data_IF_870047088439
#
_entry.id   IF_870047088439
#
_cell.length_a   1.000
_cell.length_b   1.000
_cell.length_c   1.000
_cell.angle_alpha   90.00
_cell.angle_beta   90.00
_cell.angle_gamma   90.00
#
_symmetry.space_group_name_H-M   'P 1'
#
loop_
_entity.id
_entity.type
_entity.pdbx_description
1 polymer ?
#
# COMPACT_ATOMS: atom_id res chain seq x y z
N UNK A 1 -7.27 -16.53 -5.36
CA UNK A 1 -7.27 -16.46 -4.46
C UNK A 1 -7.91 -15.10 -4.11
N UNK A 2 -8.70 -14.96 -2.75
CA UNK A 2 -9.29 -13.41 -2.89
C UNK A 2 -8.63 -12.63 -1.78
N UNK A 3 -8.28 -11.58 -2.68
CA UNK A 3 -6.54 -10.61 -2.87
C UNK A 3 -7.31 -9.45 -2.13
N UNK A 4 -8.65 -9.47 -1.16
CA UNK A 4 -9.01 -8.13 -0.52
C UNK A 4 -10.40 -9.18 0.06
N UNK A 5 -10.78 -7.84 1.15
CA UNK A 5 -12.01 -8.40 2.35
C UNK A 5 -13.34 -8.43 1.34
N UNK A 6 -14.41 -8.83 2.03
CA UNK A 6 -15.57 -8.50 1.46
C UNK A 6 -15.84 -7.05 1.64
N UNK A 7 -15.31 -5.63 1.95
CA UNK A 7 -15.54 -4.74 1.44
C UNK A 7 -14.53 -4.37 0.44
N UNK A 8 -14.00 -5.17 0.01
CA UNK A 8 -12.77 -4.90 -1.21
C UNK A 8 -11.76 -3.65 -0.99
N UNK A 9 -11.63 -4.22 0.79
CA UNK A 9 -10.07 -3.12 1.22
C UNK A 9 -9.37 -4.48 1.36
N UNK A 10 -7.81 -3.70 1.92
CA UNK A 10 -6.66 -4.29 2.50
C UNK A 10 -6.23 -3.08 3.46
N UNK A 11 -6.17 -3.18 4.57
CA UNK A 11 -5.36 -4.64 5.06
C UNK A 11 -6.68 -5.53 5.53
N UNK A 12 -6.78 -6.78 5.62
CA UNK A 12 -7.87 -7.88 6.30
C UNK A 12 -7.24 -8.65 7.02
N UNK A 13 -7.92 -9.29 7.90
CA UNK A 13 -7.46 -10.83 8.64
C UNK A 13 -8.59 -11.69 8.70
N UNK A 14 -8.09 -12.84 9.35
CA UNK A 14 -9.20 -13.98 9.54
C UNK A 14 -9.25 -13.88 10.96
N UNK A 15 -9.86 -13.82 12.03
CA UNK A 15 -9.74 -14.11 12.95
C UNK A 15 -11.20 -15.21 13.92
N UNK A 16 -10.93 -16.49 14.65
CA UNK A 16 -11.51 -17.22 14.41
C UNK A 16 -12.72 -17.57 13.35
N UNK A 17 -12.45 -17.09 12.13
CA UNK A 17 -13.34 -17.90 11.52
C UNK A 17 -14.57 -16.52 11.09
N UNK A 18 -13.85 -14.93 11.67
CA UNK A 18 -14.71 -14.10 10.94
C UNK A 18 -13.74 -12.68 10.75
N UNK A 19 -14.10 -12.54 9.61
CA UNK A 19 -12.77 -11.75 8.41
C UNK A 19 -12.91 -9.80 9.20
N UNK A 20 -12.11 -9.54 9.38
CA UNK A 20 -12.26 -8.06 9.85
C UNK A 20 -11.35 -7.35 8.71
N UNK A 21 -11.79 -6.02 8.27
CA UNK A 21 -11.23 -5.42 7.27
C UNK A 21 -10.97 -3.46 7.93
N UNK A 22 -10.21 -3.32 7.44
CA UNK A 22 -9.93 -1.78 8.10
C UNK A 22 -8.72 -1.88 9.16
N UNK A 23 -7.51 -1.40 8.80
CA UNK A 23 -6.29 -1.67 10.13
C UNK A 23 -6.41 -0.66 11.35
N UNK A 24 -8.00 0.29 11.56
CA UNK A 24 -8.03 0.96 12.99
C UNK A 24 -8.73 -0.13 13.17
N UNK A 25 -10.09 -0.76 12.59
CA UNK A 25 -10.74 -1.74 13.22
C UNK A 25 -9.83 -2.61 13.37
N UNK A 26 -9.22 -3.41 12.22
CA UNK A 26 -8.22 -4.55 13.19
C UNK A 26 -7.32 -4.53 14.50
N UNK A 27 -6.92 -3.12 14.31
CA UNK A 27 -6.22 -2.83 15.63
C UNK A 27 -6.75 -2.98 16.77
N UNK A 28 -7.94 -2.22 16.54
CA UNK A 28 -9.08 -2.06 18.54
C UNK A 28 -9.70 -3.44 18.59
N UNK A 29 -9.90 -3.75 17.61
CA UNK A 29 -10.74 -5.79 17.75
C UNK A 29 -9.25 -6.90 18.35
N UNK A 30 -7.97 -6.39 17.76
CA UNK A 30 -6.84 -7.30 18.08
C UNK A 30 -6.35 -7.22 19.82
N UNK A 31 -6.69 -5.32 19.86
CA UNK A 31 -6.33 -4.49 21.07
C UNK A 31 -7.33 -4.91 22.32
N UNK A 32 -8.27 -5.07 22.01
CA UNK A 32 -9.96 -5.74 22.78
C UNK A 32 -9.62 -7.38 23.51
N UNK A 33 -9.50 -7.85 22.52
CA UNK A 33 -9.10 -9.59 22.56
C UNK A 33 -7.48 -10.07 23.46
N UNK A 34 -6.62 -9.15 23.24
CA UNK A 34 -5.47 -9.42 23.81
C UNK A 34 -5.22 -9.24 25.18
N UNK A 35 -6.45 -7.76 25.36
CA UNK A 35 -5.90 -7.07 26.82
C UNK A 35 -4.37 -5.98 26.38
N UNK A 36 -4.14 -5.46 25.00
CA UNK A 36 -3.04 -4.74 24.72
C UNK A 36 -3.47 -3.55 24.10
N UNK A 37 -3.54 -2.51 24.81
CA UNK A 37 -4.41 -1.06 24.50
C UNK A 37 -2.39 -0.15 24.39
N UNK A 38 -1.86 -0.37 23.10
CA UNK A 38 -0.75 0.65 22.98
C UNK A 38 -1.02 1.81 23.26
N UNK A 39 -2.45 3.13 23.18
CA UNK A 39 -2.44 3.99 23.71
C UNK A 39 -3.14 3.75 25.36
N UNK A 40 -2.72 3.02 26.22
CA UNK A 40 -3.25 3.23 27.54
C UNK A 40 -2.57 4.29 27.90
N UNK A 41 -1.50 4.38 28.10
CA UNK A 41 -0.75 5.40 28.75
C UNK A 41 -1.12 7.02 28.54
N UNK A 42 -1.76 7.55 27.76
CA UNK A 42 -1.75 8.35 26.45
C UNK A 42 -3.04 8.94 27.52
N UNK A 43 -2.36 10.60 27.75
CA UNK A 43 -3.97 11.87 27.89
C UNK A 43 -4.71 11.72 26.88
N UNK A 44 -5.87 12.25 27.75
CA UNK A 44 -6.95 12.86 26.22
C UNK A 44 -6.36 13.78 25.52
N UNK A 45 -5.42 14.55 26.05
CA UNK A 45 -4.07 15.52 25.11
C UNK A 45 -3.91 15.12 24.25
N UNK A 46 -2.91 13.96 24.58
CA UNK A 46 -2.41 13.20 23.17
C UNK A 46 -2.97 12.31 22.79
N UNK A 47 -3.50 11.71 22.95
CA UNK A 47 -4.97 10.60 22.35
C UNK A 47 -5.79 11.53 20.91
N UNK A 48 -6.06 13.25 21.48
CA UNK A 48 -6.57 13.68 20.21
C UNK A 48 -5.24 14.35 19.55
N UNK A 49 -4.15 14.71 20.04
CA UNK A 49 -2.76 14.94 19.06
C UNK A 49 -2.61 13.89 18.49
N UNK A 50 -2.58 12.50 18.83
CA UNK A 50 -2.26 11.13 18.06
C UNK A 50 -3.05 10.94 17.01
N UNK A 51 -4.57 11.29 17.55
CA UNK A 51 -5.70 11.26 16.53
C UNK A 51 -5.35 12.26 15.12
N UNK A 52 -4.85 13.84 15.42
CA UNK A 52 -4.66 14.76 14.47
C UNK A 52 -3.15 14.29 13.46
N UNK A 53 -2.40 13.66 14.11
CA UNK A 53 -1.16 13.41 13.19
C UNK A 53 -1.32 12.39 12.45
N UNK A 54 -1.92 11.13 12.73
CA UNK A 54 -2.50 9.84 12.30
C UNK A 54 -3.11 10.40 11.13
N UNK A 55 -4.24 11.40 11.26
CA UNK A 55 -5.06 11.86 10.38
C UNK A 55 -4.19 12.54 9.08
N UNK A 56 -2.69 13.61 9.76
CA UNK A 56 -2.15 14.14 8.83
C UNK A 56 -1.53 13.07 7.80
N UNK A 57 -0.91 12.00 8.65
CA UNK A 57 0.08 10.83 7.78
C UNK A 57 -1.22 10.52 6.72
N UNK A 58 -2.15 9.75 7.33
CA UNK A 58 -3.02 9.09 6.12
C UNK A 58 -3.71 9.58 5.40
N UNK A 59 -4.03 10.87 5.31
CA UNK A 59 -4.86 11.99 4.33
C UNK A 59 -4.12 13.11 3.38
N UNK A 60 -2.53 13.30 4.11
CA UNK A 60 -2.05 14.55 3.57
C UNK A 60 -0.54 13.77 2.87
N UNK A 61 0.35 13.57 4.01
CA UNK A 61 1.30 12.48 3.87
C UNK A 61 1.72 11.62 2.93
N UNK A 62 0.83 10.34 3.06
CA UNK A 62 0.67 9.58 1.83
C UNK A 62 0.18 9.76 0.71
N UNK A 63 -0.38 10.76 0.34
CA UNK A 63 -0.86 11.62 -1.06
C UNK A 63 -0.04 12.13 -1.75
N UNK A 64 1.13 12.59 -1.12
CA UNK A 64 2.21 13.48 -1.57
C UNK A 64 3.04 12.08 -2.08
N UNK A 65 3.14 11.40 -0.99
CA UNK A 65 3.98 9.82 -1.71
C UNK A 65 3.24 9.32 -2.67
N UNK A 66 1.97 9.24 -3.06
CA UNK A 66 1.14 8.43 -3.82
C UNK A 66 1.46 9.12 -5.46
N UNK A 67 1.26 10.46 -4.87
CA UNK A 67 1.62 11.56 -6.40
C UNK A 67 3.10 11.42 -6.96
N UNK A 68 3.84 10.92 -6.10
CA UNK A 68 5.28 10.87 -6.45
C UNK A 68 4.50 9.51 -7.20
N UNK A 69 4.37 8.21 -6.59
CA UNK A 69 4.78 7.31 -7.68
C UNK A 69 4.21 7.42 -8.54
N UNK A 70 2.79 7.85 -8.47
CA UNK A 70 2.24 7.71 -10.02
C UNK A 70 2.98 8.45 -11.17
N UNK A 71 3.54 9.28 -10.89
CA UNK A 71 4.30 10.25 -12.10
C UNK A 71 5.71 9.42 -11.93
N UNK A 72 6.04 8.43 -10.83
CA UNK A 72 7.50 7.94 -10.85
C UNK A 72 7.84 6.32 -10.92
N UNK A 73 6.35 5.91 -11.65
CA UNK A 73 6.60 4.11 -12.18
C UNK A 73 7.50 3.65 -11.97
N UNK A 74 9.04 3.94 -12.85
CA UNK A 74 9.80 3.12 -13.36
C UNK A 74 10.86 3.45 -11.91
N UNK A 75 11.08 4.25 -11.17
CA UNK A 75 11.17 4.47 -10.02
C UNK A 75 10.97 3.72 -8.46
N UNK A 76 9.61 3.92 -8.99
CA UNK A 76 8.98 2.56 -8.11
C UNK A 76 8.95 1.45 -8.44
N UNK A 77 9.33 0.67 -9.62
CA UNK A 77 9.59 -0.27 -9.88
C UNK A 77 10.68 -1.01 -9.03
N UNK A 78 11.62 -0.27 -9.98
CA UNK A 78 13.22 -0.47 -9.46
C UNK A 78 13.38 -0.07 -7.59
N UNK A 79 12.81 0.69 -7.64
CA UNK A 79 13.64 1.43 -6.07
C UNK A 79 12.88 0.33 -5.03
N UNK A 80 11.56 -0.05 -5.34
CA UNK A 80 11.15 -1.28 -4.38
C UNK A 80 11.54 -2.82 -5.19
N UNK A 81 12.33 -2.63 -6.10
CA UNK A 81 12.50 -3.65 -6.29
C UNK A 81 11.16 -5.26 -6.88
N UNK A 82 10.35 -4.21 -7.58
CA UNK A 82 8.89 -4.88 -7.48
C UNK A 82 9.25 -6.20 -8.89
N UNK A 83 8.37 -7.08 -8.53
CA UNK A 83 8.51 -8.46 -9.41
C UNK A 83 7.39 -8.69 -9.81
N UNK A 84 6.75 -7.84 -10.64
CA UNK A 84 5.36 -8.15 -11.07
C UNK A 84 5.09 -9.34 -11.76
N UNK A 85 5.96 -10.39 -12.26
CA UNK A 85 5.88 -11.52 -12.62
C UNK A 85 5.53 -12.58 -10.90
N UNK A 86 6.54 -12.31 -10.20
CA UNK A 86 6.47 -12.94 -8.92
C UNK A 86 4.53 -12.34 -8.40
N UNK A 87 4.37 -11.43 -8.49
CA UNK A 87 3.50 -10.70 -7.54
C UNK A 87 2.28 -11.35 -7.83
N UNK A 88 2.13 -11.10 -9.49
CA UNK A 88 0.87 -11.74 -10.46
C UNK A 88 0.65 -13.30 -10.49
N UNK A 89 1.83 -14.37 -10.48
CA UNK A 89 1.94 -15.54 -9.89
C UNK A 89 1.92 -15.90 -12.21
N UNK A 90 2.72 -14.77 -12.75
CA UNK A 90 2.65 -14.68 -14.40
C UNK A 90 4.12 -15.52 -14.77
N UNK A 91 3.98 -16.10 -15.83
CA UNK A 91 4.91 -16.22 -16.52
C UNK A 91 5.34 -15.07 -17.85
N UNK A 92 4.39 -14.35 -18.00
CA UNK A 92 4.44 -13.36 -19.00
C UNK A 92 5.54 -12.37 -19.06
N UNK A 93 6.34 -11.93 -20.02
CA UNK A 93 7.28 -11.42 -19.67
C UNK A 93 7.50 -9.81 -19.41
N UNK A 94 8.28 -9.88 -18.50
CA UNK A 94 8.50 -8.63 -17.84
C UNK A 94 8.37 -7.33 -18.33
N UNK A 95 8.71 -7.07 -19.46
CA UNK A 95 9.18 -5.83 -20.39
C UNK A 95 6.91 -5.22 -20.49
N UNK A 96 6.29 -6.41 -20.65
CA UNK A 96 5.21 -6.67 -20.89
C UNK A 96 4.41 -6.42 -20.28
N UNK A 97 4.47 -7.05 -19.01
CA UNK A 97 3.91 -6.68 -17.61
C UNK A 97 4.00 -5.17 -16.95
N UNK A 98 5.20 -4.42 -17.04
CA UNK A 98 5.91 -3.51 -16.38
C UNK A 98 5.11 -2.27 -17.63
N UNK A 99 4.99 -2.42 -18.85
CA UNK A 99 3.87 -1.91 -19.98
C UNK A 99 2.34 -1.46 -19.31
N UNK A 100 2.04 -2.85 -19.38
CA UNK A 100 0.58 -2.93 -18.73
C UNK A 100 0.64 -1.92 -17.29
N UNK A 101 1.33 -2.33 -16.43
CA UNK A 101 1.41 -2.16 -15.19
C UNK A 101 1.78 -0.40 -15.28
N UNK A 102 2.71 -0.06 -16.04
CA UNK A 102 2.51 1.75 -15.94
C UNK A 102 1.25 2.05 -16.28
N UNK A 103 0.77 1.64 -17.57
CA UNK A 103 -0.59 2.03 -18.36
C UNK A 103 -1.72 2.20 -17.22
N UNK A 104 -2.19 1.14 -16.91
CA UNK A 104 -3.17 0.39 -15.90
C UNK A 104 -3.07 1.35 -14.63
N UNK A 105 -1.85 0.53 -13.95
CA UNK A 105 -1.88 1.38 -12.78
C UNK A 105 -1.64 2.80 -12.23
N UNK A 106 -0.95 3.36 -12.74
CA UNK A 106 -0.46 4.87 -13.42
C UNK A 106 -1.57 5.57 -13.37
N UNK A 107 -2.43 5.68 -15.06
CA UNK A 107 -3.82 6.26 -15.03
C UNK A 107 -4.36 6.01 -14.09
N UNK A 108 -4.95 4.74 -13.18
CA UNK A 108 -5.99 4.54 -12.43
C UNK A 108 -5.30 5.22 -11.18
N UNK A 109 -4.32 5.50 -10.88
CA UNK A 109 -3.41 5.68 -9.75
C UNK A 109 -3.26 7.57 -9.46
N UNK A 110 -3.40 8.22 -11.00
CA UNK A 110 -3.30 9.77 -11.40
C UNK A 110 -4.53 9.99 -11.19
N UNK A 111 -5.68 9.43 -11.62
CA UNK A 111 -6.84 9.36 -11.30
C UNK A 111 -7.62 9.77 -10.26
N UNK A 112 -6.86 9.22 -9.34
CA UNK A 112 -7.11 9.20 -7.42
C UNK A 112 -6.63 10.44 -6.46
N UNK A 113 -5.05 10.55 -6.85
CA UNK A 113 -4.50 11.56 -6.72
C UNK A 113 -4.95 12.49 -7.08
N UNK A 114 -5.71 12.78 -8.23
CA UNK A 114 -6.25 13.96 -9.15
C UNK A 114 -7.65 14.27 -7.71
N UNK A 115 -8.50 13.42 -7.77
CA UNK A 115 -9.74 13.28 -7.13
C UNK A 115 -9.54 13.68 -5.59
N UNK A 116 -8.60 12.99 -4.92
CA UNK A 116 -7.74 13.13 -3.66
C UNK A 116 -7.51 15.04 -3.52
N UNK A 117 -7.08 15.36 -4.62
CA UNK A 117 -6.15 17.26 -4.70
C UNK A 117 -4.85 16.92 -4.45
N UNK A 118 -4.45 16.17 -4.07
CA UNK A 118 -2.67 16.18 -4.54
C UNK A 118 -2.45 15.98 -5.60
N UNK A 119 -2.91 15.50 -6.77
CA UNK A 119 -2.37 15.18 -8.06
C UNK A 119 -2.51 16.46 -9.34
N UNK A 120 -3.20 17.77 -8.50
CA UNK A 120 -3.88 19.16 -9.02
C UNK A 120 -2.09 19.75 -8.84
N UNK A 121 -1.45 19.77 -8.32
CA UNK A 121 -0.30 20.14 -7.75
C UNK A 121 0.87 20.05 -8.38
N UNK A 122 1.70 20.64 -8.84
CA UNK A 122 2.90 20.26 -9.53
C UNK A 122 3.95 19.51 -8.79
N UNK A 123 4.93 19.39 -9.65
CA UNK A 123 5.72 18.33 -8.46
C UNK A 123 6.32 18.50 -6.88
N UNK A 124 7.00 19.76 -7.49
CA UNK A 124 7.54 20.54 -6.87
C UNK A 124 6.78 21.35 -5.43
N UNK A 125 6.13 21.51 -5.44
CA UNK A 125 4.67 21.81 -4.60
C UNK A 125 4.47 20.40 -3.44
N UNK A 126 4.35 19.21 -4.19
CA UNK A 126 4.16 17.74 -3.78
C UNK A 126 5.09 17.51 -2.95
N UNK A 127 6.43 17.91 -3.23
CA UNK A 127 7.38 17.79 -2.27
C UNK A 127 7.45 18.67 -1.35
N UNK A 128 7.37 19.82 -1.40
CA UNK A 128 7.02 20.77 -0.50
C UNK A 128 6.15 20.33 0.29
N UNK A 129 5.01 19.85 0.04
CA UNK A 129 4.18 19.37 1.16
C UNK A 129 4.10 18.19 2.14
N UNK A 130 5.05 17.03 1.05
CA UNK A 130 5.56 15.77 1.84
C UNK A 130 6.27 16.16 2.71
N UNK A 131 7.85 17.20 2.69
CA UNK A 131 8.15 17.71 3.45
C UNK A 131 8.63 18.17 4.46
N UNK A 132 7.55 18.98 4.58
CA UNK A 132 6.48 19.85 5.86
C UNK A 132 5.84 18.81 6.70
N UNK A 133 5.07 17.84 6.31
CA UNK A 133 4.79 16.67 6.95
C UNK A 133 5.93 15.78 7.43
N UNK A 134 6.69 15.98 7.43
CA UNK A 134 8.39 15.23 7.48
C UNK A 134 8.75 16.49 8.95
N UNK A 135 8.51 17.19 8.96
CA UNK A 135 9.13 18.41 9.76
C UNK A 135 8.08 18.24 10.66
N UNK A 136 7.14 18.55 10.77
CA UNK A 136 5.71 18.14 12.04
C UNK A 136 5.98 16.87 12.55
N UNK A 137 6.84 16.23 12.09
CA UNK A 137 6.56 14.72 12.47
C UNK A 137 7.83 14.20 13.07
N UNK A 138 9.21 15.37 12.55
CA UNK A 138 10.28 15.59 12.84
C UNK A 138 10.42 16.39 14.68
N UNK A 139 9.91 17.57 14.42
CA UNK A 139 9.62 18.60 15.58
C UNK A 139 8.83 18.03 16.72
N UNK A 140 7.61 16.94 16.29
CA UNK A 140 6.86 16.33 17.73
C UNK A 140 7.63 15.34 18.24
N UNK A 141 8.59 14.90 17.84
CA UNK A 141 9.14 13.26 17.85
C UNK A 141 10.54 14.34 18.98
N UNK A 142 11.04 15.14 18.54
CA UNK A 142 12.03 15.75 19.12
C UNK A 142 12.86 14.57 19.54
N UNK A 143 13.63 15.23 20.55
CA UNK A 143 14.43 14.30 21.28
C UNK A 143 13.82 13.20 21.68
N UNK A 144 12.56 12.46 21.80
CA UNK A 144 12.09 11.44 22.50
C UNK A 144 12.47 10.55 21.90
N UNK A 145 12.44 9.05 22.28
CA UNK A 145 12.82 8.13 21.28
C UNK A 145 11.26 7.31 20.87
N UNK A 146 9.88 7.62 21.00
CA UNK A 146 9.12 7.45 20.62
C UNK A 146 8.11 9.02 20.94
N UNK A 147 6.71 8.94 20.12
CA UNK A 147 5.86 10.26 19.76
C UNK A 147 5.48 10.72 21.74
N UNK A 148 5.29 9.74 22.27
CA UNK A 148 4.96 10.41 23.17
C UNK A 148 5.68 9.92 24.50
N UNK A 149 6.65 9.66 24.32
CA UNK A 149 7.83 9.18 25.37
C UNK A 149 8.76 7.71 25.29
N UNK A 150 8.73 6.85 26.08
CA UNK A 150 9.63 5.88 26.14
C UNK A 150 8.98 4.40 25.46
N UNK A 151 7.79 4.71 25.37
CA UNK A 151 7.07 2.65 24.73
C UNK A 151 6.29 3.92 23.19
N UNK A 152 6.14 2.51 22.10
CA UNK A 152 6.02 3.40 21.17
C UNK A 152 3.92 2.78 21.24
N UNK A 153 3.27 3.86 20.41
CA UNK A 153 1.82 3.95 20.92
C UNK A 153 1.55 3.90 19.43
N UNK A 154 0.39 3.77 19.17
CA UNK A 154 -0.72 3.59 17.51
C UNK A 154 -0.18 4.86 16.61
N UNK A 155 0.48 5.99 17.17
CA UNK A 155 1.35 6.82 16.02
C UNK A 155 2.22 6.42 15.62
N UNK A 156 2.98 5.59 16.48
CA UNK A 156 4.54 5.32 16.00
C UNK A 156 4.46 4.12 15.54
N UNK A 157 3.70 3.20 15.18
CA UNK A 157 3.01 2.28 14.46
C UNK A 157 2.69 2.67 12.87
N UNK A 158 1.78 3.14 13.02
CA UNK A 158 1.46 4.45 11.73
C UNK A 158 2.58 4.79 10.91
N UNK A 159 3.30 5.95 11.92
CA UNK A 159 4.30 6.51 11.51
C UNK A 159 5.52 5.92 11.00
N UNK A 160 5.72 4.70 11.36
CA UNK A 160 6.53 3.57 10.97
C UNK A 160 6.06 3.31 9.60
N UNK A 161 4.86 2.63 9.52
CA UNK A 161 4.41 2.03 8.13
C UNK A 161 4.59 2.93 6.80
N UNK A 162 4.15 4.18 7.01
CA UNK A 162 4.29 4.80 6.38
C UNK A 162 6.01 5.56 5.74
N UNK A 163 6.50 6.15 6.82
CA UNK A 163 7.80 6.72 6.88
C UNK A 163 9.01 5.49 6.68
N UNK A 164 8.62 4.33 6.81
CA UNK A 164 9.79 2.95 6.24
C UNK A 164 9.54 2.93 4.80
N UNK A 165 8.29 3.33 4.11
CA UNK A 165 8.37 3.25 2.50
C UNK A 165 9.04 4.27 1.75
N UNK A 166 9.39 5.48 2.85
CA UNK A 166 9.86 6.41 2.05
C UNK A 166 11.74 6.29 2.61
N UNK A 167 11.73 5.38 3.78
CA UNK A 167 13.24 5.43 4.05
C UNK A 167 13.76 4.72 3.25
N UNK A 168 13.34 3.55 2.90
CA UNK A 168 14.27 2.39 2.78
C UNK A 168 14.14 1.69 1.19
N UNK A 169 13.35 2.59 0.24
CA UNK A 169 13.58 2.71 -1.10
C UNK A 169 15.24 2.78 -1.35
N UNK A 170 15.06 1.75 -2.37
CA UNK A 170 17.02 1.77 -2.70
C UNK A 170 17.71 3.11 -3.18
N UNK A 171 18.68 3.02 -2.44
CA UNK A 171 19.52 4.52 -2.55
C UNK A 171 19.59 5.04 -3.65
N UNK A 172 19.92 4.27 -4.61
CA UNK A 172 19.86 4.82 -6.10
C UNK A 172 19.04 5.17 -6.92
N UNK A 173 17.53 5.18 -6.29
CA UNK A 173 16.19 5.55 -6.55
C UNK A 173 16.16 7.19 -6.42
N UNK A 174 16.48 8.44 -7.36
CA UNK A 174 16.16 9.49 -6.91
C UNK A 174 14.59 10.20 -6.09
N UNK A 175 15.25 10.45 -4.41
CA UNK A 175 13.63 10.63 -4.51
C UNK A 175 13.87 11.58 -3.02
N UNK A 176 13.13 12.58 -3.23
CA UNK A 176 13.69 14.27 -2.53
C UNK A 176 12.58 14.00 -1.28
N UNK A 177 11.97 13.20 -0.66
CA UNK A 177 11.21 12.33 0.62
C UNK A 177 12.06 12.51 1.35
N UNK A 178 13.03 11.22 1.12
CA UNK A 178 14.22 9.97 1.86
C UNK A 178 15.08 11.34 1.74
N UNK A 179 15.32 11.51 0.98
CA UNK A 179 16.86 12.56 0.96
C UNK A 179 16.61 13.68 1.92
N UNK A 180 15.56 14.24 1.89
CA UNK A 180 14.97 15.22 3.20
C UNK A 180 15.03 14.87 4.21
N UNK A 181 14.09 13.86 4.71
CA UNK A 181 14.53 13.20 6.11
C UNK A 181 15.61 12.40 6.44
N UNK A 182 16.12 12.28 5.79
CA UNK A 182 17.99 11.98 6.05
C UNK A 182 18.99 12.90 6.02
N UNK A 183 18.85 14.06 5.92
CA UNK A 183 19.56 15.57 5.97
C UNK A 183 18.79 16.02 6.81
N UNK A 184 17.32 16.17 7.27
CA UNK A 184 16.79 17.54 7.71
C UNK A 184 15.70 16.45 9.38
N UNK A 185 15.87 15.29 9.03
CA UNK A 185 14.75 14.31 10.25
C UNK A 185 15.13 13.45 10.84
N UNK A 186 16.97 13.69 10.82
CA UNK A 186 18.00 12.27 11.86
C UNK A 186 16.78 11.88 12.92
N UNK A 187 16.30 12.59 13.16
CA UNK A 187 15.37 11.78 14.59
C UNK A 187 14.37 10.97 14.24
N UNK A 188 13.67 11.10 12.91
CA UNK A 188 12.62 10.14 12.41
C UNK A 188 13.46 8.91 11.85
N UNK A 189 14.70 9.03 11.34
CA UNK A 189 15.64 7.84 10.78
C UNK A 189 15.88 7.13 12.13
N UNK A 190 16.06 7.37 12.90
CA UNK A 190 16.18 7.01 14.28
C UNK A 190 15.15 6.08 14.64
N UNK A 191 13.82 6.94 14.86
CA UNK A 191 13.00 6.39 15.37
C UNK A 191 12.53 5.03 14.20
N UNK A 192 12.69 4.94 12.87
CA UNK A 192 12.52 3.91 12.07
C UNK A 192 13.62 2.69 12.18
N UNK A 193 14.81 3.27 12.56
CA UNK A 193 15.77 1.88 12.89
C UNK A 193 14.53 1.05 14.51
N UNK A 194 14.54 2.04 15.23
CA UNK A 194 14.07 1.40 16.73
C UNK A 194 12.66 0.54 16.38
N UNK A 195 12.03 0.95 15.47
CA UNK A 195 10.94 0.29 15.24
C UNK A 195 11.07 -0.98 14.31
N UNK A 196 11.94 -0.57 13.63
CA UNK A 196 12.22 -2.09 12.24
C UNK A 196 13.05 -2.55 13.74
N UNK A 197 13.81 -2.59 14.50
CA UNK A 197 14.63 -3.50 14.84
C UNK A 197 13.68 -4.14 16.03
N UNK A 198 12.45 -3.32 16.68
CA UNK A 198 11.70 -4.16 17.47
C UNK A 198 10.42 -4.68 17.05
N UNK A 199 10.02 -4.31 15.88
CA UNK A 199 9.12 -5.29 15.48
C UNK A 199 9.87 -6.71 14.29
N UNK A 200 10.76 -6.48 13.88
CA UNK A 200 11.18 -7.26 12.90
C UNK A 200 12.29 -7.22 12.73
N UNK A 201 12.71 -8.57 13.61
CA UNK A 201 14.12 -9.25 13.54
C UNK A 201 14.93 -9.67 12.68
N UNK A 202 14.11 -10.01 11.73
CA UNK A 202 14.08 -10.76 10.52
C UNK A 202 14.17 -9.88 9.31
N UNK A 203 14.16 -8.73 9.78
CA UNK A 203 13.95 -7.72 8.49
C UNK A 203 14.85 -8.04 7.07
N UNK A 204 16.00 -8.50 6.91
CA UNK A 204 17.00 -9.18 5.95
C UNK A 204 16.15 -10.31 5.57
N UNK A 205 15.48 -11.08 5.86
CA UNK A 205 15.03 -12.24 5.65
C UNK A 205 13.84 -12.08 4.48
N UNK A 206 12.98 -11.59 5.69
CA UNK A 206 11.43 -10.65 5.03
C UNK A 206 11.62 -10.11 3.78
N UNK A 207 13.11 -8.82 3.48
CA UNK A 207 13.31 -8.08 1.97
C UNK A 207 13.71 -9.13 1.28
N UNK A 208 14.47 -9.99 1.59
CA UNK A 208 15.24 -10.58 0.21
C UNK A 208 14.91 -12.22 0.10
N UNK A 209 13.32 -12.81 0.68
CA UNK A 209 13.03 -13.52 0.37
C UNK A 209 11.49 -13.32 -0.12
N UNK A 210 10.90 -12.37 0.53
CA UNK A 210 9.61 -11.79 0.15
C UNK A 210 8.55 -12.48 0.66
N UNK A 211 9.10 -12.90 2.17
CA UNK A 211 8.20 -13.73 2.95
C UNK A 211 8.60 -13.44 4.15
N UNK A 212 6.74 -13.06 4.30
CA UNK A 212 6.10 -12.49 5.85
C UNK A 212 6.20 -12.64 6.67
N UNK A 213 5.98 -13.87 6.85
CA UNK A 213 6.16 -15.14 7.71
C UNK A 213 7.41 -15.94 7.88
N UNK A 214 8.69 -15.39 7.99
CA UNK A 214 10.05 -16.51 8.26
C UNK A 214 9.89 -16.99 9.42
N UNK A 215 9.59 -16.75 10.31
CA UNK A 215 9.05 -17.34 11.85
C UNK A 215 8.43 -18.61 11.89
N UNK A 216 7.36 -18.82 10.97
CA UNK A 216 6.44 -19.52 10.91
C UNK A 216 7.03 -20.91 10.20
N UNK A 217 6.85 -22.13 11.09
CA UNK A 217 6.74 -23.36 10.16
C UNK A 217 6.04 -23.70 8.60
N UNK A 218 7.04 -23.62 7.56
CA UNK A 218 7.01 -24.12 6.12
C UNK A 218 6.39 -25.37 6.50
N UNK A 219 5.00 -25.96 5.74
CA UNK A 219 4.81 -26.84 5.27
C UNK A 219 5.67 -27.76 4.63
N UNK A 220 5.76 -29.10 4.94
CA UNK A 220 7.14 -29.83 4.05
C UNK A 220 6.47 -29.86 2.48
N UNK A 221 6.89 -29.64 1.96
CA UNK A 221 7.20 -29.14 -0.17
C UNK A 221 7.17 -30.85 -0.40
N UNK A 222 5.68 -31.82 -0.73
CA UNK A 222 6.01 -32.73 -0.88
C UNK A 222 5.83 -32.88 -2.58
N UNK A 223 6.93 -34.03 -2.75
CA UNK A 223 7.18 -33.47 -4.27
C UNK A 223 6.80 -34.37 -5.21
N UNK A 224 5.17 -33.99 -5.60
CA UNK A 224 4.49 -33.98 -6.62
C UNK A 224 5.07 -34.89 -7.64
N UNK A 225 5.08 -36.46 -7.88
CA UNK A 225 5.45 -36.79 -8.87
C UNK A 225 4.32 -36.89 -10.11
N UNK A 226 4.98 -37.29 -11.14
CA UNK A 226 4.62 -37.24 -12.80
C UNK A 226 3.08 -37.17 -13.32
N UNK A 227 2.20 -37.98 -12.15
CA UNK A 227 0.69 -37.73 -12.02
C UNK A 227 0.11 -36.89 -11.72
N UNK A 228 0.21 -35.88 -10.92
CA UNK A 228 -0.55 -34.82 -10.99
C UNK A 228 -0.17 -33.31 -11.51
N UNK A 229 1.04 -33.60 -12.56
CA UNK A 229 1.61 -32.68 -13.53
C UNK A 229 0.04 -32.53 -14.46
N UNK A 230 -0.37 -33.92 -14.93
CA UNK A 230 -1.87 -33.67 -15.91
C UNK A 230 -3.04 -33.23 -15.63
N UNK A 231 -3.57 -33.99 -14.35
CA UNK A 231 -4.54 -33.24 -13.87
C UNK A 231 -4.48 -31.73 -12.88
N UNK A 232 -3.44 -31.40 -13.14
CA UNK A 232 -2.64 -30.00 -12.72
C UNK A 232 -2.96 -28.58 -14.16
N UNK A 233 -2.59 -30.05 -15.46
CA UNK A 233 -2.69 -28.83 -16.59
C UNK A 233 -4.26 -28.87 -17.05
N UNK A 234 -4.87 -30.18 -17.04
CA UNK A 234 -6.36 -29.68 -17.53
C UNK A 234 -7.34 -29.08 -16.39
N UNK A 235 -6.64 -29.11 -15.34
CA UNK A 235 -7.35 -28.47 -14.27
C UNK A 235 -7.34 -26.79 -14.41
N UNK A 236 -6.20 -26.24 -15.31
CA UNK A 236 -5.37 -25.20 -15.25
C UNK A 236 -6.18 -24.40 -17.14
N UNK A 237 -6.21 -25.72 -17.42
CA UNK A 237 -6.61 -24.79 -19.29
C UNK A 237 -8.14 -25.15 -19.08
N UNK A 238 -8.77 -25.51 -18.45
CA UNK A 238 -10.38 -25.22 -17.95
C UNK A 238 -10.38 -24.08 -17.48
N UNK A 239 -9.72 -23.64 -16.35
CA UNK A 239 -9.84 -22.18 -15.88
C UNK A 239 -9.56 -20.81 -16.07
N UNK A 240 -8.79 -21.04 -17.43
CA UNK A 240 -8.36 -20.04 -18.28
C UNK A 240 -9.39 -19.81 -19.51
N UNK A 241 -10.03 -21.03 -20.06
CA UNK A 241 -11.25 -20.83 -20.77
C UNK A 241 -12.39 -20.06 -20.15
N UNK A 242 -12.54 -20.55 -18.94
CA UNK A 242 -14.14 -19.61 -18.04
C UNK A 242 -13.44 -18.47 -18.00
N UNK A 243 -12.18 -18.19 -17.56
CA UNK A 243 -11.70 -16.63 -17.39
C UNK A 243 -11.66 -15.82 -18.43
N UNK A 244 -11.37 -16.11 -19.88
CA UNK A 244 -11.28 -16.07 -20.79
C UNK A 244 -12.95 -15.47 -21.48
N UNK A 245 -13.59 -16.13 -21.47
CA UNK A 245 -15.20 -16.02 -21.72
C UNK A 245 -15.83 -14.92 -20.67
N UNK A 246 -15.45 -15.26 -19.18
CA UNK A 246 -15.45 -14.25 -18.55
C UNK A 246 -14.70 -12.65 -18.48
N UNK A 247 -14.04 -12.18 -18.89
CA UNK A 247 -13.59 -11.15 -19.31
C UNK A 247 -13.90 -10.41 -20.78
N UNK A 248 -14.05 -11.38 -21.81
CA UNK A 248 -14.90 -11.02 -22.86
C UNK A 248 -16.39 -10.63 -22.79
N UNK A 249 -17.09 -11.20 -21.89
CA UNK A 249 -18.53 -10.88 -21.08
C UNK A 249 -18.16 -9.16 -20.16
N UNK A 250 -17.40 -9.23 -19.41
CA UNK A 250 -17.39 -7.81 -18.94
C UNK A 250 -16.53 -6.76 -19.74
N UNK A 251 -16.41 -6.78 -21.43
CA UNK A 251 -16.14 -6.10 -22.39
C UNK A 251 -17.23 -5.71 -22.87
N UNK A 252 -17.92 -6.72 -23.62
CA UNK A 252 -19.13 -6.15 -24.52
C UNK A 252 -19.95 -5.49 -23.49
N UNK A 253 -20.63 -5.60 -21.88
CA UNK A 253 -20.91 -5.11 -21.13
C UNK A 253 -20.62 -3.37 -21.05
N UNK A 254 -19.09 -3.03 -20.80
CA UNK A 254 -18.83 -1.84 -20.61
C UNK A 254 -19.11 -1.08 -22.11
N UNK A 255 -18.96 -1.78 -23.27
CA UNK A 255 -19.35 -0.86 -24.58
C UNK A 255 -21.05 -0.66 -24.68
N UNK A 256 -21.47 -1.49 -24.22
CA UNK A 256 -23.17 -1.43 -24.51
C UNK A 256 -23.55 -0.14 -23.40
N UNK A 257 -22.78 -0.22 -22.18
CA UNK A 257 -22.73 1.23 -20.83
C UNK A 257 -22.18 2.46 -22.06
N UNK A 258 -20.87 2.23 -22.50
CA UNK A 258 -20.74 3.40 -23.35
C UNK A 258 -21.50 3.86 -24.25
N UNK A 259 -22.05 3.14 -25.07
CA UNK A 259 -22.86 3.52 -26.18
C UNK A 259 -24.24 4.77 -25.59
N UNK A 260 -24.75 3.78 -24.15
CA UNK A 260 -26.04 4.37 -23.78
C UNK A 260 -25.48 5.72 -23.53
N UNK A 261 -24.26 5.91 -22.60
CA UNK A 261 -23.95 7.26 -22.41
C UNK A 261 -23.68 8.46 -23.31
N UNK A 262 -23.02 7.88 -24.98
CA UNK A 262 -23.21 8.60 -25.90
C UNK A 262 -24.41 9.22 -26.42
N UNK A 263 -25.28 8.30 -26.67
CA UNK A 263 -27.09 8.60 -26.93
C UNK A 263 -27.71 9.73 -25.80
N UNK A 264 -26.93 9.81 -24.34
CA UNK A 264 -27.78 10.26 -23.39
C UNK A 264 -27.03 12.01 -23.67
N UNK A 265 -26.12 11.63 -24.05
CA UNK A 265 -25.44 13.33 -24.34
C UNK A 265 -25.78 14.03 -25.55
N UNK A 266 -26.01 13.14 -26.59
CA UNK A 266 -26.55 13.71 -27.40
C UNK A 266 -27.69 14.32 -27.32
N UNK A 267 -29.14 13.54 -27.02
CA UNK A 267 -30.22 13.94 -26.52
C UNK A 267 -30.00 15.40 -25.64
N UNK A 268 -28.90 15.58 -24.57
CA UNK A 268 -29.25 17.08 -23.73
C UNK A 268 -28.38 18.33 -24.25
N UNK A 269 -27.59 18.00 -25.83
CA UNK A 269 -27.20 18.89 -26.66
C UNK A 269 -28.39 19.54 -27.83
N UNK A 270 -29.48 18.71 -27.93
CA UNK A 270 -30.52 19.62 -28.75
C UNK A 270 -31.82 19.64 -27.98
N UNK A 271 -32.15 19.56 -26.56
CA UNK A 271 -32.61 20.82 -26.06
C UNK A 271 -31.94 21.54 -25.14
N UNK A 272 -31.27 22.09 -25.41
CA UNK A 272 -30.61 23.60 -24.85
C UNK A 272 -30.08 24.81 -26.06
N UNK A 273 -30.65 24.39 -27.44
CA UNK A 273 -30.90 25.70 -28.25
C UNK A 273 -31.66 26.11 -28.69
#
# INVERSE_FOLDING_TARGET
MKFRSKKGQLPFIELNGEEIADSTIILRELSSKFGKDLDAALTSEQRSVSHAMISMIENHLVWAVACWRTKNMDQVLKGYKVNLQHALGTRIPTGILNFFFKFTFGRKGAKKVKAQGMGVHTPEEVSQFGCADLKVLSDMLADKPFFFGDEPTTLDVVAFAHLAQILYIDKETPYNLRDYMQENCPNLVGHCSRMKERCFPDWDEICSTLDINTHLPKPEKQEEGKEGKEEAKESKESKEEKEGDKEKADKEEKEMEKDKEVDENKEKEKDGK
#
